data_IF_765563666086
#
_entry.id   IF_765563666086
#
_cell.length_a   1.000
_cell.length_b   1.000
_cell.length_c   1.000
_cell.angle_alpha   90.00
_cell.angle_beta   90.00
_cell.angle_gamma   90.00
#
_symmetry.space_group_name_H-M   'P 1'
#
loop_
_entity.id
_entity.type
_entity.pdbx_description
1 polymer ?
#
# COMPACT_ATOMS: atom_id res chain seq x y z
N UNK A 1 -19.50 -20.65 -8.25
CA UNK A 1 -18.13 -21.65 -9.50
C UNK A 1 -18.24 -20.37 -10.64
N UNK A 2 -17.75 -19.37 -10.63
CA UNK A 2 -17.25 -18.14 -11.65
C UNK A 2 -16.87 -18.51 -13.09
N UNK A 3 -17.77 -19.13 -13.96
CA UNK A 3 -16.95 -19.15 -15.12
C UNK A 3 -16.51 -18.24 -15.98
N UNK A 4 -15.12 -18.55 -16.78
CA UNK A 4 -14.18 -17.32 -16.86
C UNK A 4 -14.90 -17.11 -18.37
N UNK A 5 -14.86 -15.91 -18.71
CA UNK A 5 -15.60 -15.18 -19.85
C UNK A 5 -14.53 -15.53 -21.19
N UNK A 6 -15.52 -16.53 -21.91
CA UNK A 6 -14.67 -16.75 -22.98
C UNK A 6 -14.55 -15.88 -23.68
N UNK A 7 -13.11 -15.87 -24.09
CA UNK A 7 -12.35 -15.43 -26.05
C UNK A 7 -13.24 -14.25 -26.64
N UNK A 8 -13.05 -13.28 -26.55
CA UNK A 8 -13.31 -12.60 -28.05
C UNK A 8 -11.58 -11.77 -28.66
N UNK A 9 -11.06 -12.16 -29.33
CA UNK A 9 -9.33 -11.72 -30.67
C UNK A 9 -8.55 -11.34 -29.00
N UNK A 10 -7.49 -12.27 -28.76
CA UNK A 10 -6.24 -11.84 -27.85
C UNK A 10 -5.70 -10.00 -28.65
N UNK A 11 -6.00 -9.55 -28.02
CA UNK A 11 -5.68 -7.85 -28.41
C UNK A 11 -4.02 -7.51 -28.44
N UNK A 12 -3.74 -7.84 -29.26
CA UNK A 12 -2.11 -7.45 -29.51
C UNK A 12 -2.01 -6.19 -28.97
N UNK A 13 -1.36 -5.75 -27.78
CA UNK A 13 -0.63 -4.58 -27.35
C UNK A 13 0.61 -4.12 -28.24
N UNK A 14 -0.02 -2.85 -28.80
CA UNK A 14 1.17 -2.43 -30.14
C UNK A 14 1.47 -1.11 -29.36
N UNK A 15 0.50 -0.22 -28.77
CA UNK A 15 0.13 1.06 -28.66
C UNK A 15 -0.01 1.32 -26.77
N UNK A 16 0.66 1.56 -26.10
CA UNK A 16 0.53 2.34 -24.74
C UNK A 16 0.50 3.67 -24.75
N UNK A 17 -0.73 4.67 -23.75
CA UNK A 17 -0.24 5.50 -23.24
C UNK A 17 0.03 5.90 -21.83
N UNK A 18 1.08 6.09 -21.16
CA UNK A 18 1.17 6.36 -19.13
C UNK A 18 1.20 7.95 -19.67
N UNK A 19 0.01 7.99 -18.98
CA UNK A 19 -0.59 9.42 -18.07
C UNK A 19 -0.12 9.60 -16.76
N UNK A 20 0.88 10.19 -16.44
CA UNK A 20 1.83 10.00 -15.34
C UNK A 20 3.01 11.77 -15.37
N UNK A 21 2.56 12.15 -14.06
CA UNK A 21 3.63 13.25 -13.74
C UNK A 21 4.85 13.37 -13.54
N UNK A 22 4.84 11.65 -12.57
CA UNK A 22 6.42 10.89 -12.28
C UNK A 22 7.21 10.37 -13.25
N UNK A 23 7.94 11.14 -13.57
CA UNK A 23 9.24 10.12 -14.74
C UNK A 23 9.58 9.27 -14.27
N UNK A 24 10.17 8.70 -13.10
CA UNK A 24 10.62 7.72 -12.11
C UNK A 24 10.08 6.39 -12.58
N UNK A 25 8.54 6.38 -12.92
CA UNK A 25 7.01 5.88 -12.69
C UNK A 25 7.00 5.26 -14.28
N UNK A 26 7.34 5.97 -14.98
CA UNK A 26 7.38 5.99 -16.14
C UNK A 26 8.47 5.34 -16.80
N UNK A 27 9.59 5.78 -16.53
CA UNK A 27 11.14 4.44 -17.18
C UNK A 27 10.68 3.39 -15.99
N UNK A 28 9.93 3.01 -14.95
CA UNK A 28 10.57 2.03 -14.24
C UNK A 28 9.25 1.04 -15.11
N UNK A 29 8.18 1.07 -15.73
CA UNK A 29 7.18 1.01 -16.62
C UNK A 29 8.04 0.67 -17.68
N UNK A 30 8.44 1.79 -18.81
CA UNK A 30 9.14 1.40 -20.04
C UNK A 30 10.64 0.44 -19.81
N UNK A 31 11.08 0.07 -18.56
CA UNK A 31 12.61 -0.58 -18.81
C UNK A 31 11.86 -2.01 -18.80
N UNK A 32 10.87 -2.00 -18.64
CA UNK A 32 10.28 -3.75 -18.26
C UNK A 32 9.75 -3.90 -19.33
N UNK A 33 8.86 -3.08 -20.39
CA UNK A 33 7.85 -3.47 -21.50
C UNK A 33 8.71 -3.81 -22.14
N UNK A 34 8.63 -4.69 -22.89
CA UNK A 34 9.08 -5.18 -24.76
C UNK A 34 9.45 -4.22 -25.47
N UNK A 35 10.18 -4.21 -26.38
CA UNK A 35 10.62 -3.07 -27.50
C UNK A 35 9.84 -2.47 -28.13
N UNK A 36 9.38 -3.32 -28.81
CA UNK A 36 8.24 -3.75 -29.96
C UNK A 36 6.86 -2.98 -29.76
N UNK A 37 6.88 -2.95 -28.23
CA UNK A 37 5.10 -2.00 -27.73
C UNK A 37 5.52 -0.17 -27.71
N UNK A 38 5.07 0.50 -28.61
CA UNK A 38 5.03 1.50 -28.77
C UNK A 38 4.72 2.59 -27.52
N UNK A 39 5.33 3.20 -26.83
CA UNK A 39 4.69 4.21 -26.03
C UNK A 39 5.22 5.70 -25.66
N UNK A 40 3.63 6.16 -25.77
CA UNK A 40 3.50 7.65 -25.71
C UNK A 40 3.64 7.73 -24.18
N UNK A 41 4.40 9.02 -23.95
CA UNK A 41 3.97 9.54 -22.72
C UNK A 41 3.41 11.09 -22.58
N UNK A 42 2.58 10.97 -21.50
CA UNK A 42 1.89 12.26 -21.24
C UNK A 42 1.97 13.03 -19.65
N UNK A 43 1.69 13.81 -19.55
CA UNK A 43 1.67 14.72 -17.99
C UNK A 43 0.07 14.22 -17.87
N UNK A 44 -0.35 14.73 -16.68
CA UNK A 44 -1.77 14.93 -16.60
C UNK A 44 -2.31 16.28 -17.55
N UNK A 45 -1.54 17.24 -17.31
CA UNK A 45 -1.98 18.57 -18.13
C UNK A 45 -2.05 18.02 -19.77
N UNK A 46 -1.24 17.58 -20.26
CA UNK A 46 -0.44 17.09 -21.50
C UNK A 46 -1.98 16.14 -21.76
N UNK A 47 -2.85 15.59 -20.86
CA UNK A 47 -3.54 14.95 -21.37
C UNK A 47 -4.88 14.88 -21.62
N UNK A 48 -5.32 15.87 -20.83
CA UNK A 48 -6.20 17.16 -21.24
C UNK A 48 -6.47 17.79 -22.18
N UNK A 49 -5.41 17.87 -22.84
CA UNK A 49 -5.52 18.20 -24.63
C UNK A 49 -5.57 17.46 -25.63
N UNK A 50 -5.50 15.53 -25.26
CA UNK A 50 -5.11 15.06 -26.24
C UNK A 50 -6.67 15.01 -26.74
N UNK A 51 -7.09 14.82 -28.26
CA UNK A 51 -8.51 14.96 -28.80
C UNK A 51 -8.87 13.58 -29.18
N UNK A 52 -7.96 13.02 -29.75
CA UNK A 52 -7.88 10.94 -29.94
C UNK A 52 -6.96 10.75 -29.43
N UNK A 53 -7.81 9.37 -28.43
CA UNK A 53 -6.91 8.34 -27.42
C UNK A 53 -7.23 6.81 -28.07
N UNK A 54 -8.61 6.83 -29.10
CA UNK A 54 -8.68 5.49 -29.70
C UNK A 54 -7.84 4.88 -30.18
N UNK A 55 -6.58 5.71 -30.58
CA UNK A 55 -5.61 4.78 -31.75
C UNK A 55 -4.45 4.17 -30.31
N UNK A 56 -4.83 4.08 -28.80
CA UNK A 56 -4.19 3.29 -28.12
C UNK A 56 -4.98 2.00 -27.77
N UNK A 57 -4.39 1.26 -27.68
CA UNK A 57 -4.51 -0.69 -27.09
C UNK A 57 -5.05 -0.10 -25.78
N UNK A 58 -4.14 0.82 -24.70
CA UNK A 58 -4.33 0.44 -23.48
C UNK A 58 -4.10 1.90 -22.89
N UNK A 59 -4.81 2.69 -22.11
CA UNK A 59 -4.09 3.85 -21.12
C UNK A 59 -3.60 3.49 -19.89
N UNK A 60 -2.67 4.23 -19.44
CA UNK A 60 -2.42 4.42 -17.82
C UNK A 60 -2.27 5.52 -17.69
N UNK A 61 -3.34 5.48 -16.51
CA UNK A 61 -3.80 7.11 -15.69
C UNK A 61 -3.12 6.97 -14.43
N UNK A 62 -2.06 7.59 -13.34
CA UNK A 62 -1.74 7.20 -12.41
C UNK A 62 -3.10 8.49 -11.68
N UNK A 63 -2.92 8.31 -10.48
CA UNK A 63 -4.01 9.08 -9.58
C UNK A 63 -3.12 10.57 -9.12
N UNK A 64 -2.17 10.75 -8.76
CA UNK A 64 -1.58 11.28 -8.27
C UNK A 64 -2.03 12.20 -6.91
N UNK A 65 -2.61 11.27 -6.04
CA UNK A 65 -3.04 11.47 -4.70
C UNK A 65 -1.77 11.64 -3.66
N UNK A 66 -0.58 11.98 -4.30
CA UNK A 66 0.38 11.94 -3.07
C UNK A 66 0.02 13.81 -1.53
N UNK A 67 -0.66 14.18 -2.33
CA UNK A 67 -0.83 15.42 -1.77
C UNK A 67 -1.99 15.61 -0.94
N UNK A 68 -2.78 14.65 -0.71
CA UNK A 68 -4.29 14.79 -0.18
C UNK A 68 -5.18 15.59 -0.67
N UNK A 69 -4.57 16.73 -1.89
CA UNK A 69 -5.53 17.24 -3.15
C UNK A 69 -5.89 16.44 -4.20
N UNK A 70 -7.09 16.98 -4.37
CA UNK A 70 -8.08 16.45 -5.26
C UNK A 70 -7.27 15.39 -6.41
N UNK A 71 -7.57 14.17 -6.52
CA UNK A 71 -7.25 13.21 -7.56
C UNK A 71 -7.20 13.73 -8.90
N UNK A 72 -6.34 14.64 -9.64
CA UNK A 72 -6.81 14.84 -11.02
C UNK A 72 -6.54 13.94 -11.91
N UNK A 73 -6.29 12.39 -11.77
CA UNK A 73 -6.09 11.21 -12.72
C UNK A 73 -7.64 11.17 -12.87
N UNK A 74 -8.92 11.82 -11.29
CA UNK A 74 -10.13 11.11 -11.93
C UNK A 74 -10.89 12.02 -12.98
N UNK A 75 -10.13 13.65 -12.91
CA UNK A 75 -9.94 14.17 -14.08
C UNK A 75 -9.91 14.09 -15.55
N UNK A 76 -8.97 13.72 -15.24
CA UNK A 76 -8.68 12.83 -17.01
C UNK A 76 -9.12 11.71 -17.01
N UNK A 77 -9.67 10.71 -16.26
CA UNK A 77 -10.57 9.58 -16.98
C UNK A 77 -11.74 10.49 -16.89
N UNK A 78 -12.48 11.02 -16.85
CA UNK A 78 -13.32 11.94 -17.18
C UNK A 78 -13.53 12.40 -18.27
N UNK A 79 -12.73 13.56 -18.63
CA UNK A 79 -12.49 13.70 -19.97
C UNK A 79 -12.32 12.46 -21.04
N UNK A 80 -11.32 11.32 -20.54
CA UNK A 80 -11.03 10.20 -21.69
C UNK A 80 -12.33 9.64 -22.18
N UNK A 81 -13.70 9.74 -21.07
CA UNK A 81 -14.78 8.99 -20.69
C UNK A 81 -15.91 10.02 -21.80
N UNK A 82 -16.00 11.05 -21.79
CA UNK A 82 -16.39 12.10 -22.32
C UNK A 82 -16.44 11.88 -23.88
N UNK A 83 -15.13 11.91 -24.12
CA UNK A 83 -14.75 11.73 -25.85
C UNK A 83 -15.41 10.15 -26.39
N UNK A 84 -16.44 9.56 -25.59
CA UNK A 84 -16.72 8.18 -25.63
C UNK A 84 -15.85 6.94 -26.25
N UNK A 85 -14.65 7.09 -25.60
CA UNK A 85 -13.85 6.49 -25.86
C UNK A 85 -13.67 4.93 -24.63
N UNK A 86 -13.42 3.72 -25.48
CA UNK A 86 -13.97 2.61 -25.22
C UNK A 86 -12.79 1.76 -24.61
N UNK A 87 -11.22 2.77 -24.96
CA UNK A 87 -9.91 2.36 -24.71
C UNK A 87 -10.23 1.52 -23.05
N UNK A 88 -9.04 0.50 -22.86
CA UNK A 88 -9.24 -0.08 -22.03
C UNK A 88 -7.59 1.19 -20.90
N UNK A 89 -8.79 1.23 -19.63
CA UNK A 89 -7.71 2.06 -18.98
C UNK A 89 -7.57 0.94 -17.48
N UNK A 90 -5.87 1.16 -17.33
CA UNK A 90 -5.58 0.99 -15.28
C UNK A 90 -5.43 2.44 -15.20
N UNK A 91 -6.08 1.87 -13.91
CA UNK A 91 -6.00 3.48 -13.29
C UNK A 91 -4.93 2.89 -11.88
N UNK A 92 -4.13 3.49 -11.97
CA UNK A 92 -3.12 3.32 -11.01
C UNK A 92 -2.85 4.59 -9.54
N UNK A 93 -2.39 3.99 -8.35
CA UNK A 93 -2.43 4.38 -7.52
C UNK A 93 -1.76 3.43 -6.20
N UNK A 94 -0.52 4.08 -5.72
CA UNK A 94 0.03 3.12 -4.35
C UNK A 94 -1.02 3.20 -3.56
N UNK A 95 -1.96 3.93 -3.43
CA UNK A 95 -3.08 3.58 -2.67
C UNK A 95 -4.88 3.64 -3.00
N UNK A 96 -4.64 2.53 -3.54
CA UNK A 96 -6.10 2.05 -4.63
C UNK A 96 -7.45 2.40 -3.78
N UNK A 97 -7.06 2.34 -2.02
CA UNK A 97 -8.32 2.62 -1.07
C UNK A 97 -8.96 4.03 -1.21
N UNK A 98 -8.24 4.82 -1.68
CA UNK A 98 -8.25 6.34 -1.79
C UNK A 98 -8.59 6.75 -3.24
N UNK A 99 -8.79 5.54 -3.70
CA UNK A 99 -9.35 5.89 -5.63
C UNK A 99 -10.75 6.42 -5.04
N UNK A 100 -11.51 7.24 -5.52
CA UNK A 100 -12.63 7.93 -5.65
C UNK A 100 -13.42 6.56 -6.46
N UNK A 101 -14.87 5.74 -5.92
CA UNK A 101 -15.92 4.99 -5.64
C UNK A 101 -16.09 5.16 -7.24
N UNK A 102 -16.46 6.61 -7.81
CA UNK A 102 -16.97 6.48 -9.49
C UNK A 102 -15.82 5.91 -10.78
N UNK A 103 -14.20 5.97 -9.91
CA UNK A 103 -13.24 5.56 -10.88
C UNK A 103 -13.81 3.81 -10.58
N UNK A 104 -14.02 3.34 -9.58
CA UNK A 104 -14.34 1.61 -9.82
C UNK A 104 -15.20 1.07 -11.15
N UNK A 105 -16.70 2.07 -10.94
CA UNK A 105 -17.71 2.00 -11.41
C UNK A 105 -17.89 2.80 -13.18
N UNK A 106 -16.18 2.90 -13.44
CA UNK A 106 -16.38 3.59 -15.11
C UNK A 106 -16.12 2.61 -16.06
N UNK A 107 -16.30 2.34 -16.96
CA UNK A 107 -16.98 1.35 -17.90
C UNK A 107 -14.90 1.36 -17.90
N UNK A 108 -15.00 0.09 -18.43
CA UNK A 108 -13.27 -0.58 -19.21
C UNK A 108 -12.22 -0.10 -18.68
N UNK A 109 -12.31 0.09 -17.16
CA UNK A 109 -11.28 0.94 -15.82
C UNK A 109 -11.14 0.16 -15.11
N UNK A 110 -9.90 -0.51 -15.11
CA UNK A 110 -9.38 -1.74 -13.97
C UNK A 110 -8.60 -0.54 -13.06
N UNK A 111 -8.68 -0.73 -11.33
CA UNK A 111 -7.72 0.13 -10.63
C UNK A 111 -6.66 -0.65 -10.31
N UNK A 112 -5.74 -0.41 -10.56
CA UNK A 112 -4.37 -1.31 -10.05
C UNK A 112 -3.01 -0.49 -8.82
N UNK A 113 -2.80 -0.79 -8.22
CA UNK A 113 -1.64 -0.62 -7.87
C UNK A 113 -0.48 -0.03 -8.94
N UNK A 114 0.06 1.01 -8.73
CA UNK A 114 1.32 1.42 -9.52
C UNK A 114 2.53 0.74 -9.83
N UNK A 115 3.36 -0.47 -9.17
CA UNK A 115 4.07 -1.10 -8.90
C UNK A 115 3.39 -2.67 -9.88
N UNK A 116 1.86 -2.73 -9.33
CA UNK A 116 1.43 -4.17 -10.36
C UNK A 116 1.15 -3.89 -11.59
N UNK A 117 1.82 -2.59 -12.05
CA UNK A 117 1.09 -2.35 -13.43
C UNK A 117 1.41 -2.79 -14.63
N UNK A 118 2.38 -3.13 -14.16
CA UNK A 118 3.50 -4.12 -15.31
C UNK A 118 3.18 -5.61 -15.22
N UNK A 119 3.01 -6.12 -13.98
CA UNK A 119 2.42 -7.63 -14.23
C UNK A 119 1.22 -7.67 -14.99
N UNK A 120 -0.16 -6.78 -14.18
CA UNK A 120 -0.83 -6.42 -14.74
C UNK A 120 -1.10 -6.41 -16.12
N UNK A 121 -0.04 -6.29 -17.39
CA UNK A 121 -0.14 -5.29 -18.55
C UNK A 121 0.17 -7.16 -18.74
N UNK A 122 1.54 -7.54 -17.83
CA UNK A 122 2.31 -8.92 -18.71
C UNK A 122 1.09 -10.33 -18.72
N UNK A 123 0.38 -9.95 -17.99
CA UNK A 123 -0.86 -11.40 -17.89
C UNK A 123 -2.08 -11.28 -18.67
N UNK A 124 -2.22 -9.82 -18.95
CA UNK A 124 -3.69 -9.56 -19.51
C UNK A 124 -3.18 -9.55 -21.45
N UNK A 125 -2.06 -9.68 -21.99
CA UNK A 125 -1.71 -9.52 -23.02
C UNK A 125 -0.67 -10.87 -23.06
N UNK A 126 0.07 -11.26 -22.64
CA UNK A 126 0.22 -12.43 -22.40
C UNK A 126 1.90 -12.13 -23.17
N UNK A 127 2.32 -10.82 -22.29
CA UNK A 127 3.48 -10.10 -22.64
C UNK A 127 5.15 -11.16 -21.65
N UNK A 128 6.21 -11.46 -22.75
CA UNK A 128 7.31 -11.59 -21.71
C UNK A 128 7.95 -10.06 -21.40
N UNK A 129 7.79 -10.27 -19.52
CA UNK A 129 8.62 -8.81 -19.31
C UNK A 129 9.97 -9.25 -19.55
N UNK A 130 11.03 -7.53 -19.46
CA UNK A 130 12.21 -8.47 -18.80
C UNK A 130 12.12 -7.96 -17.47
N UNK A 131 13.25 -9.03 -17.26
CA UNK A 131 13.26 -9.31 -15.71
C UNK A 131 13.94 -7.49 -14.92
N UNK A 132 12.97 -7.08 -13.54
CA UNK A 132 13.37 -6.44 -13.32
C UNK A 132 15.24 -5.97 -13.32
N UNK A 133 15.60 -4.86 -12.69
CA UNK A 133 16.60 -4.52 -12.57
C UNK A 133 17.07 -4.83 -11.04
N UNK A 134 17.94 -5.55 -10.71
CA UNK A 134 18.21 -6.12 -9.86
C UNK A 134 18.66 -5.28 -8.87
N UNK A 135 17.71 -4.15 -8.16
CA UNK A 135 18.44 -3.33 -7.42
C UNK A 135 18.50 -3.82 -6.06
N UNK A 136 19.80 -4.14 -5.87
CA UNK A 136 20.53 -4.74 -4.64
C UNK A 136 20.13 -3.73 -3.22
N UNK A 137 19.36 -3.27 -3.51
CA UNK A 137 18.88 -2.78 -2.33
C UNK A 137 18.79 -3.66 -1.25
N UNK A 138 19.25 -3.04 0.28
CA UNK A 138 19.30 -3.90 1.28
C UNK A 138 17.64 -4.09 1.93
N UNK A 139 17.31 -5.00 2.15
CA UNK A 139 16.30 -5.28 2.33
C UNK A 139 15.70 -4.22 3.87
N UNK A 140 14.52 -4.02 3.92
CA UNK A 140 14.26 -2.99 4.53
C UNK A 140 13.96 -3.63 5.76
N UNK A 141 14.69 -3.39 6.74
CA UNK A 141 14.67 -3.65 7.97
C UNK A 141 14.42 -3.07 9.44
N UNK A 142 13.49 -1.64 8.84
CA UNK A 142 12.99 -0.84 10.18
C UNK A 142 11.63 -1.26 10.22
N UNK A 143 11.06 -1.75 11.47
CA UNK A 143 9.73 -2.31 11.84
C UNK A 143 8.63 -0.85 12.81
N UNK A 144 7.87 -0.51 12.77
CA UNK A 144 7.25 0.78 13.29
C UNK A 144 5.99 -0.20 14.18
N UNK A 145 5.81 0.34 15.47
CA UNK A 145 4.81 0.16 16.45
C UNK A 145 4.18 1.28 16.69
N UNK A 146 3.15 1.04 16.35
CA UNK A 146 2.42 2.53 16.36
C UNK A 146 1.19 1.93 17.39
N UNK A 147 1.11 2.19 18.37
CA UNK A 147 -0.20 2.46 19.47
C UNK A 147 -0.34 3.55 20.34
N UNK A 148 -1.24 3.56 20.77
CA UNK A 148 -1.56 5.06 22.23
C UNK A 148 -1.75 3.97 24.05
N UNK A 149 -1.51 2.71 23.45
CA UNK A 149 -1.32 2.15 25.10
C UNK A 149 -0.10 1.44 24.84
N UNK A 150 0.95 1.44 26.52
CA UNK A 150 1.93 0.78 26.23
C UNK A 150 2.47 -0.43 25.93
N UNK A 151 3.49 -0.74 25.46
CA UNK A 151 3.83 -1.82 24.78
C UNK A 151 5.07 -2.70 26.17
N UNK A 152 4.36 -4.31 26.10
CA UNK A 152 5.28 -4.68 27.31
C UNK A 152 6.19 -4.68 26.95
N UNK A 153 7.36 -3.98 28.18
CA UNK A 153 8.68 -4.12 28.23
C UNK A 153 9.41 -3.09 27.36
N UNK A 154 8.50 -2.38 26.80
CA UNK A 154 9.50 -1.32 25.80
C UNK A 154 8.61 -0.25 26.13
N UNK A 155 9.94 0.77 26.30
CA UNK A 155 9.07 2.05 26.02
C UNK A 155 9.31 3.10 24.63
N UNK A 156 8.87 3.89 24.35
CA UNK A 156 8.48 4.63 23.05
C UNK A 156 10.40 5.46 23.27
N UNK A 157 10.29 4.61 21.91
CA UNK A 157 12.04 4.99 21.27
C UNK A 157 12.66 4.37 19.74
N UNK A 158 14.15 4.18 19.92
CA UNK A 158 14.09 4.21 18.53
C UNK A 158 15.49 2.24 19.69
N UNK A 159 15.29 1.24 19.03
CA UNK A 159 16.21 0.09 19.30
C UNK A 159 16.88 -0.45 18.35
N UNK A 160 18.13 -1.22 18.51
CA UNK A 160 18.81 -1.92 18.27
C UNK A 160 19.21 -1.31 17.08
N UNK A 161 20.11 0.04 17.21
CA UNK A 161 20.32 0.27 15.95
C UNK A 161 18.96 1.14 14.46
N UNK A 162 18.27 1.17 15.34
CA UNK A 162 16.76 1.61 14.00
C UNK A 162 16.16 0.04 13.40
N UNK A 163 16.61 -0.78 13.99
CA UNK A 163 15.17 -2.11 13.53
C UNK A 163 14.32 -1.68 13.65
N UNK A 164 13.71 -1.09 15.02
CA UNK A 164 12.48 -1.26 15.60
C UNK A 164 12.54 0.24 15.98
N UNK A 165 11.41 1.00 15.66
CA UNK A 165 10.75 1.98 16.44
C UNK A 165 9.28 1.75 17.23
N UNK A 166 9.51 2.50 18.44
CA UNK A 166 8.05 1.90 19.11
C UNK A 166 7.82 3.51 19.11
N UNK A 167 6.52 3.52 18.50
CA UNK A 167 5.93 4.77 18.69
C UNK A 167 4.25 4.56 20.21
N UNK A 168 4.97 4.70 21.04
CA UNK A 168 3.49 4.45 21.75
C UNK A 168 3.35 6.06 22.87
N UNK A 169 2.17 6.42 23.57
CA UNK A 169 2.43 7.36 24.17
C UNK A 169 1.20 7.11 25.68
N UNK A 170 2.29 6.86 26.77
CA UNK A 170 2.12 6.58 28.27
C UNK A 170 1.94 8.17 28.32
N UNK A 171 0.61 8.15 29.06
CA UNK A 171 0.14 9.45 29.64
C UNK A 171 -0.63 10.30 28.74
N UNK A 172 -2.26 9.88 28.19
CA UNK A 172 -3.18 10.61 28.21
C UNK A 172 -4.05 9.86 27.83
N UNK A 173 -5.65 10.05 28.49
CA UNK A 173 -6.57 9.03 28.23
C UNK A 173 -7.23 8.89 26.67
N UNK A 174 -7.88 7.30 26.79
CA UNK A 174 -8.62 7.03 25.50
C UNK A 174 -9.00 7.88 24.77
N UNK A 175 -9.76 9.09 24.98
CA UNK A 175 -10.20 10.38 24.22
C UNK A 175 -9.83 10.71 23.16
N UNK A 176 -8.30 10.44 23.28
CA UNK A 176 -7.49 11.35 22.05
C UNK A 176 -6.53 10.34 21.37
N UNK A 177 -6.76 9.49 21.53
CA UNK A 177 -5.99 8.38 21.00
C UNK A 177 -6.13 8.36 19.00
N UNK A 178 -7.55 8.82 18.89
CA UNK A 178 -7.31 9.05 17.33
C UNK A 178 -6.14 10.27 16.97
N UNK A 179 -6.01 11.18 17.64
CA UNK A 179 -5.83 12.37 17.20
C UNK A 179 -3.97 12.57 17.70
N UNK A 180 -3.70 12.03 18.67
CA UNK A 180 -2.02 11.33 19.08
C UNK A 180 -1.95 10.50 18.07
N UNK A 181 -2.08 9.42 17.49
CA UNK A 181 -2.09 8.65 16.42
C UNK A 181 -1.56 9.16 15.09
N UNK A 182 -3.41 9.42 14.84
CA UNK A 182 -2.28 10.36 13.90
C UNK A 182 -1.44 11.76 13.41
N UNK A 183 -1.31 12.24 14.39
CA UNK A 183 -0.30 13.12 14.21
C UNK A 183 1.22 12.70 14.58
N UNK A 184 1.43 11.52 15.02
CA UNK A 184 2.57 10.80 15.15
C UNK A 184 2.55 10.19 13.86
N UNK A 185 1.75 9.42 13.20
CA UNK A 185 2.02 9.35 11.84
C UNK A 185 2.31 10.36 11.25
N UNK A 186 1.58 11.38 11.05
CA UNK A 186 2.00 12.70 10.41
C UNK A 186 3.44 13.01 10.90
N UNK A 187 3.77 13.30 12.25
CA UNK A 187 5.30 13.66 12.10
C UNK A 187 6.55 12.80 11.69
N UNK A 188 5.83 11.62 11.69
CA UNK A 188 6.90 10.51 11.12
C UNK A 188 6.98 10.62 9.46
N UNK A 189 5.87 11.25 8.83
CA UNK A 189 5.57 11.62 7.57
C UNK A 189 6.61 13.14 7.25
N UNK A 190 6.98 13.70 8.33
CA UNK A 190 7.11 15.14 7.67
C UNK A 190 8.86 15.47 8.17
N UNK A 191 9.01 14.65 9.95
CA UNK A 191 10.50 14.80 9.76
C UNK A 191 11.54 13.86 10.04
N UNK A 192 10.89 12.70 9.36
CA UNK A 192 11.52 11.74 8.72
C UNK A 192 11.69 12.50 7.36
N UNK A 193 13.01 12.17 6.34
CA UNK A 193 12.86 12.43 5.05
C UNK A 193 12.32 11.36 4.75
N UNK A 194 11.20 11.33 4.69
CA UNK A 194 10.26 10.08 4.86
C UNK A 194 10.34 9.62 3.02
N UNK A 195 10.02 10.79 2.27
CA UNK A 195 10.73 10.42 1.02
C UNK A 195 12.02 10.10 0.41
N UNK A 196 12.52 9.96 0.70
CA UNK A 196 13.90 9.05 0.69
C UNK A 196 14.17 7.58 1.43
N UNK A 197 13.50 7.44 2.71
CA UNK A 197 13.68 7.10 3.71
C UNK A 197 12.77 5.43 4.13
N UNK A 198 11.38 5.81 3.24
CA UNK A 198 10.44 4.50 2.90
C UNK A 198 10.52 3.39 2.67
N UNK A 199 11.69 3.49 1.99
CA UNK A 199 12.16 2.01 1.37
C UNK A 199 12.59 1.06 2.41
N UNK A 200 12.97 1.87 3.49
CA UNK A 200 13.56 1.04 4.54
C UNK A 200 12.30 0.50 5.70
N UNK A 201 11.40 0.47 5.67
CA UNK A 201 10.53 0.47 6.38
C UNK A 201 10.00 -1.31 5.50
N UNK A 202 9.95 -2.09 6.70
CA UNK A 202 9.14 -3.66 6.42
C UNK A 202 8.14 -3.67 6.98
N UNK A 203 7.72 -3.34 7.85
CA UNK A 203 6.58 -3.51 8.61
C UNK A 203 6.09 -2.38 9.38
N UNK A 204 4.96 -2.23 9.51
CA UNK A 204 4.18 -1.48 10.08
C UNK A 204 3.34 -2.05 10.97
N UNK A 205 3.12 -2.16 12.56
CA UNK A 205 1.85 -2.64 13.37
C UNK A 205 0.85 -1.72 14.39
N UNK A 206 0.21 -1.68 14.07
CA UNK A 206 -1.21 -0.76 14.40
C UNK A 206 -1.71 -0.66 14.94
N UNK A 207 -1.95 -0.24 16.84
CA UNK A 207 -3.00 -0.89 16.89
C UNK A 207 -4.02 0.72 17.85
N UNK A 208 -4.46 0.92 17.01
CA UNK A 208 -5.48 1.89 17.55
C UNK A 208 -7.15 2.26 18.55
N UNK A 209 -7.35 0.40 18.59
CA UNK A 209 -8.57 -0.09 20.06
C UNK A 209 -10.03 0.49 19.23
N UNK A 210 -10.42 0.51 20.03
CA UNK A 210 -12.24 1.06 19.57
C UNK A 210 -12.45 2.30 19.18
N UNK A 211 -11.20 3.35 20.48
CA UNK A 211 -11.43 4.39 20.67
C UNK A 211 -10.78 5.66 19.51
N UNK A 212 -10.01 4.55 18.28
CA UNK A 212 -9.36 5.28 17.46
C UNK A 212 -10.24 5.56 16.49
N UNK A 213 -11.43 4.90 16.12
CA UNK A 213 -12.28 4.98 15.12
C UNK A 213 -11.74 4.53 14.06
N UNK A 214 -12.29 4.98 12.72
CA UNK A 214 -11.46 4.96 11.37
C UNK A 214 -10.03 5.34 10.94
N UNK A 215 -9.88 6.73 11.63
CA UNK A 215 -8.41 7.56 11.34
C UNK A 215 -7.54 6.81 11.23
N UNK A 216 -6.87 5.99 12.30
CA UNK A 216 -5.53 6.14 12.46
C UNK A 216 -5.05 4.50 11.55
N UNK A 217 -6.92 3.53 11.29
CA UNK A 217 -6.05 2.60 10.31
C UNK A 217 -6.81 2.95 8.82
N UNK A 218 -7.03 4.25 8.65
CA UNK A 218 -6.76 4.82 7.10
C UNK A 218 -5.29 5.06 6.97
N UNK A 219 -5.10 5.77 8.41
CA UNK A 219 -3.44 6.35 8.13
C UNK A 219 -2.38 5.35 8.09
N UNK A 220 -2.91 4.47 8.46
CA UNK A 220 -2.34 3.29 8.62
C UNK A 220 -1.94 2.24 7.42
N UNK A 221 -3.19 2.63 6.26
CA UNK A 221 -3.52 2.16 5.40
C UNK A 221 -2.69 3.01 4.35
N UNK A 222 -2.45 4.19 4.69
CA UNK A 222 -2.08 5.30 3.92
C UNK A 222 -0.52 5.23 3.77
N UNK A 223 0.00 4.70 5.09
CA UNK A 223 1.44 4.64 4.91
C UNK A 223 1.88 3.30 3.86
N UNK A 224 0.71 2.45 3.94
CA UNK A 224 1.38 1.34 2.88
C UNK A 224 2.01 1.81 1.25
N UNK A 225 3.26 2.23 1.09
CA UNK A 225 3.26 2.62 -0.87
C UNK A 225 4.08 1.37 -0.79
N UNK A 226 5.05 0.74 -0.35
CA UNK A 226 5.96 -0.02 -1.11
C UNK A 226 5.37 -1.70 -1.11
N UNK A 227 5.61 -2.34 -2.07
CA UNK A 227 5.42 -3.82 -2.17
C UNK A 227 6.13 -4.66 -1.05
N UNK A 228 7.43 -4.23 -0.83
CA UNK A 228 8.56 -4.81 0.40
C UNK A 228 8.09 -4.08 1.70
N UNK A 229 6.80 -3.42 2.14
CA UNK A 229 6.15 -2.83 3.26
C UNK A 229 4.51 -3.40 3.86
N UNK A 230 4.57 -3.82 4.96
CA UNK A 230 3.45 -4.90 5.74
C UNK A 230 3.08 -4.00 6.16
N UNK A 231 1.70 -4.03 6.22
CA UNK A 231 0.38 -2.87 7.41
C UNK A 231 0.09 -3.91 7.99
N UNK A 232 0.47 -4.12 9.44
CA UNK A 232 -0.42 -5.34 10.24
C UNK A 232 -1.61 -4.25 11.11
N UNK A 233 -2.96 -4.53 11.27
CA UNK A 233 -3.67 -4.07 11.66
C UNK A 233 -4.16 -5.19 13.06
N UNK A 234 -3.79 -4.67 14.25
CA UNK A 234 -4.11 -5.53 15.37
C UNK A 234 -5.17 -5.05 15.97
N UNK A 235 -5.93 -6.00 16.38
CA UNK A 235 -7.35 -6.20 16.91
C UNK A 235 -7.76 -6.46 17.52
N UNK A 236 -8.34 -6.15 19.00
CA UNK A 236 -8.82 -7.35 19.75
C UNK A 236 -10.24 -7.38 19.44
N UNK A 237 -11.02 -7.98 20.39
CA UNK A 237 -12.67 -8.39 19.88
C UNK A 237 -13.36 -7.01 19.78
N UNK A 238 -13.03 -5.81 20.32
CA UNK A 238 -14.14 -5.11 20.49
C UNK A 238 -14.24 -4.30 19.55
N UNK A 239 -12.62 -4.04 18.60
CA UNK A 239 -12.60 -3.42 17.23
C UNK A 239 -12.16 -4.29 16.50
N UNK A 240 -12.34 -5.43 15.95
CA UNK A 240 -11.77 -6.82 14.75
C UNK A 240 -13.32 -6.12 14.22
N UNK A 241 -14.58 -6.19 14.24
CA UNK A 241 -15.48 -5.92 13.15
C UNK A 241 -15.18 -4.75 12.07
N UNK A 242 -14.85 -4.02 12.83
CA UNK A 242 -14.09 -2.63 12.29
C UNK A 242 -13.36 -2.55 11.26
N UNK A 243 -12.14 -3.01 12.15
CA UNK A 243 -10.74 -2.85 11.32
C UNK A 243 -11.16 -4.23 10.35
N UNK A 244 -11.74 -5.06 10.29
CA UNK A 244 -12.09 -6.14 9.14
C UNK A 244 -12.73 -5.30 8.00
N UNK A 245 -13.68 -4.74 7.84
CA UNK A 245 -13.78 -3.55 6.76
C UNK A 245 -12.36 -3.12 6.49
N UNK A 246 -11.54 -2.33 6.73
CA UNK A 246 -10.04 -1.89 6.71
C UNK A 246 -8.96 -2.67 6.01
N UNK A 247 -9.39 -4.32 6.27
CA UNK A 247 -8.32 -5.38 5.86
C UNK A 247 -8.72 -5.97 4.98
N UNK A 248 -10.35 -5.60 4.21
CA UNK A 248 -10.60 -5.67 2.77
C UNK A 248 -9.22 -5.25 1.52
N UNK A 249 -8.64 -4.83 2.03
CA UNK A 249 -7.26 -4.31 1.11
C UNK A 249 -6.12 -5.54 0.96
N UNK A 250 -5.78 -6.24 -0.24
CA UNK A 250 -4.44 -6.85 -0.37
C UNK A 250 -3.13 -6.79 0.29
N UNK A 251 -3.23 -5.62 1.30
CA UNK A 251 -2.08 -5.53 1.23
C UNK A 251 -1.62 -5.04 2.85
N UNK A 252 -3.19 -4.93 3.36
CA UNK A 252 -3.28 -5.16 5.14
C UNK A 252 -3.68 -6.16 5.51
N UNK A 253 -3.12 -6.52 6.59
CA UNK A 253 -3.50 -8.28 7.39
C UNK A 253 -4.07 -7.48 8.68
N UNK A 254 -4.73 -8.34 9.06
CA UNK A 254 -5.50 -8.09 10.50
C UNK A 254 -5.06 -9.75 11.36
N UNK A 255 -4.59 -8.84 12.28
CA UNK A 255 -4.15 -10.38 13.46
C UNK A 255 -5.07 -10.09 14.46
N UNK A 256 -5.29 -11.04 15.18
CA UNK A 256 -6.08 -11.16 16.87
C UNK A 256 -4.95 -10.61 17.98
N UNK A 257 -5.46 -9.87 18.57
CA UNK A 257 -4.76 -9.61 19.88
C UNK A 257 -5.55 -9.76 21.02
N UNK A 258 -4.57 -9.72 22.60
CA UNK A 258 -5.57 -9.21 23.98
C UNK A 258 -6.26 -7.75 23.57
N UNK A 259 -6.61 -7.67 24.56
CA UNK A 259 -7.29 -6.20 24.80
C UNK A 259 -6.10 -4.85 25.76
N UNK A 260 -6.40 -4.12 24.07
CA UNK A 260 -4.86 -3.29 24.51
C UNK A 260 -3.24 -3.55 23.69
N UNK A 261 -3.12 -4.98 23.38
CA UNK A 261 -2.65 -5.02 22.47
C UNK A 261 -1.12 -5.32 22.80
N UNK A 262 -0.53 -4.63 24.60
CA UNK A 262 0.37 -4.39 25.07
C UNK A 262 1.24 -5.99 25.15
N UNK A 263 0.69 -7.05 25.38
CA UNK A 263 1.60 -8.70 25.27
C UNK A 263 1.59 -8.63 23.91
N UNK A 264 1.07 -8.35 22.97
CA UNK A 264 1.31 -9.23 21.56
C UNK A 264 2.11 -8.92 20.81
N UNK A 265 1.83 -7.38 21.12
CA UNK A 265 2.89 -6.38 20.69
C UNK A 265 4.68 -6.41 20.84
N UNK A 266 4.51 -6.90 22.22
CA UNK A 266 5.56 -6.93 23.17
C UNK A 266 6.28 -7.83 22.84
N UNK A 267 5.66 -8.85 22.14
CA UNK A 267 6.23 -9.85 21.72
C UNK A 267 6.39 -10.18 20.59
N UNK A 268 6.23 -9.31 19.34
CA UNK A 268 6.35 -8.61 18.21
C UNK A 268 7.90 -8.25 18.41
N UNK A 269 7.69 -7.38 18.98
CA UNK A 269 9.13 -6.69 19.14
C UNK A 269 9.88 -7.04 20.07
N UNK A 270 9.82 -8.32 20.72
CA UNK A 270 10.85 -9.34 21.10
C UNK A 270 11.27 -9.87 19.55
N UNK A 271 10.79 -10.49 19.41
CA UNK A 271 11.16 -11.35 17.91
C UNK A 271 11.68 -10.74 16.98
N UNK A 272 11.18 -9.35 16.91
CA UNK A 272 11.96 -8.16 15.80
C UNK A 272 13.35 -7.97 16.52
N UNK A 273 13.36 -7.93 17.19
CA UNK A 273 15.12 -8.24 18.04
C UNK A 273 15.71 -9.26 18.70
N UNK A 274 15.55 -10.50 18.04
CA UNK A 274 15.45 -11.93 18.44
C UNK A 274 16.06 -11.92 20.10
N UNK A 275 15.31 -11.19 20.56
CA UNK A 275 15.33 -11.59 21.97
C UNK A 275 14.01 -12.70 22.48
N UNK A 276 14.32 -13.05 23.31
CA UNK A 276 12.93 -14.28 24.54
C UNK A 276 13.18 -13.62 25.82
N UNK A 277 11.63 -13.59 26.32
CA UNK A 277 11.98 -12.79 27.02
C UNK A 277 11.31 -13.44 28.65
N UNK A 278 12.12 -14.36 29.42
CA UNK A 278 11.35 -15.51 30.46
C UNK A 278 9.87 -15.21 30.85
N UNK A 279 9.51 -13.45 31.57
CA UNK A 279 8.16 -13.53 31.61
C UNK A 279 6.85 -13.17 31.39
N UNK A 280 7.48 -13.64 29.32
CA UNK A 280 6.22 -13.99 28.84
C UNK A 280 6.39 -14.89 28.36
N UNK A 281 4.58 -15.55 28.31
CA UNK A 281 4.69 -17.02 28.11
C UNK A 281 3.96 -16.88 26.74
N UNK A 282 4.57 -17.02 25.50
CA UNK A 282 4.59 -16.69 24.11
C UNK A 282 3.48 -17.79 24.05
N UNK A 283 3.68 -18.68 24.48
CA UNK A 283 2.37 -19.94 24.02
C UNK A 283 0.84 -19.66 24.46
N UNK A 284 0.82 -18.68 25.39
CA UNK A 284 -0.42 -18.22 25.53
C UNK A 284 -0.96 -17.18 24.86
N UNK A 285 -0.63 -16.21 24.15
CA UNK A 285 -0.97 -15.48 22.70
C UNK A 285 -1.55 -15.83 21.55
N UNK A 286 -2.55 -14.89 21.34
CA UNK A 286 -3.77 -14.94 20.63
C UNK A 286 -3.15 -15.52 19.41
N UNK A 287 -1.67 -14.97 18.64
CA UNK A 287 -1.31 -15.51 17.81
C UNK A 287 -0.19 -15.26 18.25
N UNK A 288 0.71 -16.21 17.11
CA UNK A 288 2.21 -16.30 17.78
C UNK A 288 2.79 -15.02 16.86
N UNK A 289 4.10 -14.20 17.42
CA UNK A 289 4.48 -13.01 16.31
C UNK A 289 5.40 -13.42 15.78
N UNK A 290 5.72 -14.99 15.61
CA UNK A 290 6.72 -15.73 14.51
C UNK A 290 5.57 -15.44 13.05
N UNK A 291 4.14 -16.12 13.22
CA UNK A 291 3.36 -16.14 12.18
C UNK A 291 2.94 -14.62 11.75
N UNK A 292 2.92 -14.06 12.88
CA UNK A 292 2.48 -11.96 12.20
C UNK A 292 4.13 -11.62 11.10
N UNK A 293 4.46 -12.01 11.85
CA UNK A 293 6.15 -11.96 10.48
C UNK A 293 6.40 -12.67 9.64
N UNK A 294 5.69 -13.79 9.65
CA UNK A 294 5.90 -14.59 8.26
C UNK A 294 5.24 -14.53 7.57
N UNK A 295 3.89 -13.98 7.74
CA UNK A 295 2.92 -13.84 6.46
C UNK A 295 3.26 -12.60 5.56
N UNK A 296 4.68 -12.04 6.01
CA UNK A 296 5.00 -11.11 4.59
C UNK A 296 5.27 -12.13 3.87
N UNK A 297 5.12 -13.17 2.82
CA UNK A 297 4.79 -13.85 1.80
C UNK A 297 4.75 -12.97 0.72
N UNK A 298 6.43 -12.43 0.82
CA UNK A 298 6.71 -11.60 -0.21
C UNK A 298 6.22 -11.72 -1.58
N UNK A 299 5.24 -10.92 -2.20
CA UNK A 299 5.27 -11.37 -3.40
C UNK A 299 6.05 -11.49 -4.12
N UNK A 300 6.11 -12.82 -4.17
CA UNK A 300 7.88 -13.15 -5.30
C UNK A 300 7.72 -12.60 -6.36
N UNK A 301 8.03 -11.11 -6.74
CA UNK A 301 8.15 -11.08 -8.07
C UNK A 301 8.98 -12.27 -8.70
N UNK A 302 8.23 -13.54 -9.47
CA UNK A 302 8.74 -13.79 -10.53
C UNK A 302 8.37 -13.69 -12.05
#
# INVERSE_FOLDING_TARGET
MNQPLSYGRRMTLEKILIINDDIEDILAIQSRLPKNIEITTASQWQAGLLRDISKYDLVIIDNDANNLKKSKGKEILQKIRSNNSSVPVLYTSFQPGWVDGSVFQTRNVEVVRTDQVIDRIGNRFGLELKNSIDISNPEPELNLILTYNPVKGYNPGIFSDGKLLVVSYDRHSQIRAREVLAEQIRQIYTSFEWKSDRDLVRNIFVYDGINGRELPGHIAQSLGHDVRMCVNLMACKCDWDRKQRLSNSSYVNLYPVECGGSETLGAVADVILGIKRPEIDYNRLVISPEKILEKGERFNLR
#
